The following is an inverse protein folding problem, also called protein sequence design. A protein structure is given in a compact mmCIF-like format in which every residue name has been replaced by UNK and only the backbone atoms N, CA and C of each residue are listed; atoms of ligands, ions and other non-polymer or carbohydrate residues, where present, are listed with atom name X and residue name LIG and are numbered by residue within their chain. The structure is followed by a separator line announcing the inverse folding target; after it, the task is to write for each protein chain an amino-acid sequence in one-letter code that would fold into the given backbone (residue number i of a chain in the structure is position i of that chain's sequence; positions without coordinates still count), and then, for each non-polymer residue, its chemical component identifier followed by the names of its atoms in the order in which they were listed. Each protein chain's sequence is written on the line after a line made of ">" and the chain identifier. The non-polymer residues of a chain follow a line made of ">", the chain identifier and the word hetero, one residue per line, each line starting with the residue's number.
data_IF_493274896230
#
_entry.id   IF_493274896230
#
_cell.length_a   1.000
_cell.length_b   1.000
_cell.length_c   1.000
_cell.angle_alpha   90.00
_cell.angle_beta   90.00
_cell.angle_gamma   90.00
#
_symmetry.space_group_name_H-M   'P 1'
#
loop_
_entity.id
_entity.type
_entity.pdbx_description
1 polymer ?
#
# COMPACT_ATOMS: atom_id res chain seq x y z
N UNK A 1 -5.40 22.18 -5.30
CA UNK A 1 -3.77 21.19 -5.58
C UNK A 1 -3.85 20.64 -4.17
N UNK A 2 -3.06 20.88 -3.23
CA UNK A 2 -2.46 19.66 -2.21
C UNK A 2 -3.98 18.97 -1.58
N UNK A 3 -4.92 18.95 -1.09
CA UNK A 3 -5.99 18.10 -0.59
C UNK A 3 -5.90 17.04 -1.79
N UNK A 4 -6.10 17.18 -2.68
CA UNK A 4 -6.28 16.18 -4.28
C UNK A 4 -5.11 15.31 -3.88
N UNK A 5 -3.91 15.66 -3.84
CA UNK A 5 -2.52 15.01 -4.31
C UNK A 5 -2.33 14.45 -2.65
N UNK A 6 -2.98 14.92 -1.00
CA UNK A 6 -2.87 13.76 -0.41
C UNK A 6 -3.96 12.72 -0.47
N UNK A 7 -5.22 12.81 -1.10
CA UNK A 7 -6.39 11.91 -1.18
C UNK A 7 -5.48 10.77 -2.51
N UNK A 8 -4.88 11.32 -2.98
CA UNK A 8 -3.96 10.28 -4.52
C UNK A 8 -3.34 9.57 -3.83
N UNK A 9 -2.26 10.13 -2.61
CA UNK A 9 -0.97 9.39 -1.98
C UNK A 9 -1.85 8.60 -0.88
N UNK A 10 -2.95 8.22 -0.47
CA UNK A 10 -3.83 7.85 0.49
C UNK A 10 -4.31 6.54 -0.59
N UNK A 11 -4.64 6.91 -1.28
CA UNK A 11 -5.92 6.16 -2.50
C UNK A 11 -4.40 5.02 -3.28
N UNK A 12 -3.48 5.66 -3.92
CA UNK A 12 -1.84 4.84 -3.94
C UNK A 12 -1.43 3.78 -2.75
N UNK A 13 -1.48 4.25 -1.78
CA UNK A 13 -0.32 3.85 -0.74
C UNK A 13 -1.63 2.47 0.17
N UNK A 14 -2.87 2.98 -0.06
CA UNK A 14 -3.99 1.54 0.21
C UNK A 14 -3.51 0.31 -1.11
N UNK A 15 -3.78 0.80 -1.98
CA UNK A 15 -3.73 0.09 -3.38
C UNK A 15 -2.26 -1.14 -2.88
N UNK A 16 -1.17 -0.20 -3.16
CA UNK A 16 -0.13 -0.89 -2.65
C UNK A 16 0.14 -2.14 -1.40
N UNK A 17 -0.09 -1.13 -0.62
CA UNK A 17 -0.61 -2.33 0.71
C UNK A 17 -1.26 -3.26 0.48
N UNK A 18 -2.46 -3.18 0.01
CA UNK A 18 -3.49 -4.41 0.02
C UNK A 18 -2.83 -5.06 -0.95
N UNK A 19 -1.87 -5.13 -1.96
CA UNK A 19 -1.35 -5.89 -3.37
C UNK A 19 -0.36 -6.33 -2.00
N UNK A 20 0.61 -5.93 -1.61
CA UNK A 20 1.34 -6.63 -0.09
C UNK A 20 1.38 -7.41 0.50
N UNK A 21 -0.29 -7.27 1.10
CA UNK A 21 -1.21 -8.12 1.95
C UNK A 21 -1.25 -9.39 0.95
N UNK A 22 -1.90 -8.96 -0.07
CA UNK A 22 -2.65 -10.09 -0.78
C UNK A 22 -1.19 -11.14 -1.34
N UNK A 23 -0.06 -10.71 -1.11
CA UNK A 23 1.42 -10.93 -1.58
C UNK A 23 1.45 -12.23 -0.35
N UNK A 24 2.02 -11.85 0.91
CA UNK A 24 1.81 -12.18 2.18
C UNK A 24 1.02 -13.77 2.19
N UNK A 25 -0.39 -13.09 2.45
CA UNK A 25 -1.33 -14.13 2.84
C UNK A 25 -1.70 -14.80 1.87
N UNK A 26 -1.76 -14.72 0.42
CA UNK A 26 -2.10 -15.69 -0.76
C UNK A 26 -0.85 -16.27 -1.30
N UNK A 27 0.17 -16.53 -0.66
CA UNK A 27 1.57 -17.39 -1.13
C UNK A 27 1.26 -18.04 -2.54
N UNK A 28 0.32 -19.05 -2.49
CA UNK A 28 -0.42 -19.90 -3.35
C UNK A 28 -0.70 -19.48 -4.74
N UNK A 29 -1.43 -18.08 -5.03
CA UNK A 29 -1.50 -17.16 -5.88
C UNK A 29 -0.78 -15.94 -6.42
N UNK A 30 0.85 -15.78 -5.84
CA UNK A 30 1.34 -14.67 -6.63
C UNK A 30 1.57 -14.95 -7.82
N UNK A 31 1.56 -13.72 -8.57
CA UNK A 31 1.40 -14.01 -10.22
C UNK A 31 2.09 -12.46 -10.72
N UNK A 32 2.54 -12.75 -11.79
CA UNK A 32 2.97 -11.47 -12.32
C UNK A 32 2.17 -10.02 -12.45
N UNK A 33 0.82 -10.03 -12.36
CA UNK A 33 0.00 -9.23 -12.91
C UNK A 33 -0.02 -8.00 -11.03
N UNK A 34 0.43 -9.05 -9.96
CA UNK A 34 0.40 -8.54 -8.68
C UNK A 34 1.57 -7.49 -8.38
N UNK A 35 2.74 -8.27 -8.41
CA UNK A 35 4.12 -7.70 -8.92
C UNK A 35 4.05 -6.20 -9.49
N UNK A 36 3.77 -6.51 -10.95
CA UNK A 36 3.41 -5.65 -11.50
C UNK A 36 2.43 -4.17 -11.15
N UNK A 37 1.37 -4.52 -10.43
CA UNK A 37 0.71 -3.76 -9.53
C UNK A 37 1.66 -2.76 -8.66
N UNK A 38 2.41 -3.71 -7.92
CA UNK A 38 2.90 -3.12 -6.81
C UNK A 38 3.88 -2.41 -7.39
N UNK A 39 4.96 -2.82 -8.35
CA UNK A 39 5.74 -1.53 -9.11
C UNK A 39 4.61 -0.70 -9.55
N UNK A 40 3.67 -0.73 -10.55
CA UNK A 40 3.36 0.52 -10.77
C UNK A 40 2.77 1.66 -9.76
N UNK A 41 2.31 0.75 -8.40
CA UNK A 41 2.18 1.93 -7.39
C UNK A 41 3.20 2.97 -6.90
N UNK A 42 4.19 1.54 -6.92
CA UNK A 42 5.51 2.65 -6.14
C UNK A 42 5.98 3.42 -6.86
N UNK A 43 6.22 3.87 -8.38
CA UNK A 43 6.51 4.47 -9.40
C UNK A 43 5.49 5.63 -9.34
N UNK A 44 3.87 5.60 -9.41
CA UNK A 44 3.60 6.47 -9.24
C UNK A 44 3.19 7.07 -7.49
N UNK A 45 3.15 7.14 -6.87
CA UNK A 45 3.62 7.22 -5.27
C UNK A 45 5.18 8.21 -5.37
N UNK A 46 6.19 7.62 -5.87
CA UNK A 46 7.13 8.25 -6.03
C UNK A 46 7.45 9.81 -6.92
N UNK A 47 6.62 9.94 -7.95
CA UNK A 47 6.39 10.74 -9.06
C UNK A 47 5.51 12.02 -8.35
N UNK A 48 4.54 11.30 -6.89
CA UNK A 48 3.41 11.92 -6.38
C UNK A 48 4.47 12.64 -5.34
N UNK A 49 4.91 12.39 -5.07
CA UNK A 49 5.79 13.05 -4.08
C UNK A 49 7.14 13.57 -4.62
N UNK A 50 7.66 13.44 -5.61
CA UNK A 50 8.34 14.32 -6.11
C UNK A 50 7.83 15.66 -6.91
N UNK A 51 6.56 15.54 -7.37
CA UNK A 51 6.07 16.79 -7.66
C UNK A 51 5.06 17.70 -6.49
N UNK A 52 5.08 16.53 -5.28
CA UNK A 52 4.61 17.21 -3.90
C UNK A 52 5.56 17.31 -2.31
N UNK A 53 6.86 17.58 -2.48
CA UNK A 53 7.49 16.92 -1.67
C UNK A 53 6.66 17.30 -0.14
N UNK A 54 5.97 18.32 -0.18
CA UNK A 54 5.62 18.71 1.23
C UNK A 54 4.60 17.27 2.30
N UNK A 55 3.72 16.54 1.12
CA UNK A 55 3.27 15.10 0.99
C UNK A 55 4.10 14.01 2.03
N UNK A 56 5.49 14.32 2.55
CA UNK A 56 5.76 13.59 2.60
C UNK A 56 5.96 13.87 4.18
N UNK A 57 5.48 15.34 4.88
CA UNK A 57 5.13 15.66 6.18
C UNK A 57 4.00 15.03 6.73
N UNK A 58 4.02 13.43 7.89
CA UNK A 58 3.52 13.41 8.51
C UNK A 58 2.79 11.44 7.55
N UNK A 59 3.93 11.37 6.67
CA UNK A 59 3.85 9.69 5.78
C UNK A 59 3.65 8.57 6.67
N UNK A 60 3.73 8.70 8.07
CA UNK A 60 3.24 7.06 8.78
C UNK A 60 1.98 7.36 9.14
N UNK A 61 0.96 8.60 9.62
CA UNK A 61 -0.28 8.79 9.31
C UNK A 61 -0.96 8.67 8.53
N UNK A 62 -0.31 8.54 7.21
CA UNK A 62 -1.34 8.09 5.89
C UNK A 62 -1.02 6.72 5.66
N UNK A 63 0.58 6.72 5.75
CA UNK A 63 0.64 4.75 5.81
C UNK A 63 -0.62 4.15 6.88
N UNK A 64 -0.51 4.42 8.01
CA UNK A 64 -1.54 4.00 8.82
C UNK A 64 -2.89 3.77 8.48
N UNK A 65 -3.26 5.04 7.90
CA UNK A 65 -4.87 5.19 7.13
C UNK A 65 -5.08 4.65 5.77
N UNK A 66 -4.39 4.34 4.96
CA UNK A 66 -4.05 3.31 4.04
C UNK A 66 -4.07 2.51 4.53
N UNK A 67 -3.69 1.49 5.15
CA UNK A 67 -3.63 0.40 5.93
C UNK A 67 -4.85 -0.31 6.51
N UNK A 68 -5.69 0.68 7.17
CA UNK A 68 -6.90 0.26 7.63
C UNK A 68 -7.81 0.28 6.08
N UNK A 69 -7.69 0.90 5.25
CA UNK A 69 -8.48 0.88 3.96
C UNK A 69 -8.40 -0.21 3.19
N UNK A 70 -7.00 -0.55 3.13
CA UNK A 70 -6.20 -1.71 2.30
C UNK A 70 -6.87 -2.78 3.05
N UNK A 71 -6.79 -2.88 4.88
CA UNK A 71 -7.46 -4.42 5.23
C UNK A 71 -8.71 -4.80 4.73
N UNK A 72 -9.67 -3.53 4.90
CA UNK A 72 -11.27 -3.81 4.55
C UNK A 72 -10.83 -4.19 2.79
N UNK A 73 -10.24 -3.73 1.85
CA UNK A 73 -10.23 -4.16 0.14
C UNK A 73 -9.83 -5.81 0.42
N UNK A 74 -9.00 -5.66 0.99
CA UNK A 74 -8.37 -6.92 0.89
C UNK A 74 -9.35 -8.34 1.39
N UNK A 75 -9.86 -7.98 2.66
CA UNK A 75 -11.06 -8.87 3.09
C UNK A 75 -12.14 -8.96 2.05
N UNK A 76 -12.49 -7.96 1.28
CA UNK A 76 -13.83 -7.99 0.28
C UNK A 76 -13.04 -8.88 -0.91
N UNK A 77 -11.59 -8.50 -1.18
CA UNK A 77 -11.17 -9.31 -3.06
C UNK A 77 -10.61 -10.69 -2.20
N UNK A 78 -10.42 -11.12 -1.41
CA UNK A 78 -9.53 -12.08 -0.86
C UNK A 78 -10.71 -13.10 0.01
N UNK A 79 -11.51 -12.67 0.53
CA UNK A 79 -12.50 -13.63 1.46
C UNK A 79 -11.97 -13.90 2.81
N UNK A 80 -10.43 -13.37 3.20
CA UNK A 80 -9.68 -13.37 4.47
C UNK A 80 -10.22 -12.43 5.20
N UNK A 81 -10.63 -12.64 6.52
CA UNK A 81 -10.75 -11.96 7.74
C UNK A 81 -10.05 -11.09 7.66
N UNK A 82 -10.30 -9.71 7.86
CA UNK A 82 -9.21 -8.68 8.09
C UNK A 82 -8.85 -8.52 9.69
N UNK A 83 -9.57 -9.47 10.84
CA UNK A 83 -9.14 -10.13 11.74
C UNK A 83 -7.97 -10.89 11.58
N UNK A 84 -7.44 -11.76 10.79
CA UNK A 84 -6.01 -12.08 10.32
C UNK A 84 -5.07 -11.59 10.40
N UNK A 85 -5.49 -10.35 9.70
CA UNK A 85 -4.25 -9.27 9.61
C UNK A 85 -4.08 -8.10 10.82
N UNK A 86 -2.58 -8.19 11.01
CA UNK A 86 -2.15 -7.15 12.07
C UNK A 86 -2.75 -5.35 12.86
N UNK A 87 -2.81 -5.27 13.55
CA UNK A 87 -4.19 -4.19 14.22
C UNK A 87 -3.28 -2.86 13.34
N UNK A 88 -2.07 -3.10 13.84
CA UNK A 88 -1.47 -1.74 12.59
C UNK A 88 -0.63 -2.14 11.66
N UNK A 89 0.11 -1.68 10.74
CA UNK A 89 0.45 -1.63 9.09
C UNK A 89 1.97 -2.02 9.59
N UNK A 90 2.12 -3.57 8.97
CA UNK A 90 3.46 -4.01 9.36
C UNK A 90 4.76 -3.73 8.53
N UNK A 91 4.39 -2.92 7.43
CA UNK A 91 5.60 -2.01 6.94
C UNK A 91 5.41 -0.66 7.23
N UNK A 92 6.98 -0.39 6.95
CA UNK A 92 7.45 0.85 7.24
C UNK A 92 7.09 1.50 5.78
N UNK A 93 7.30 2.71 5.97
CA UNK A 93 7.06 3.32 4.68
C UNK A 93 8.07 2.89 3.68
N UNK A 94 9.62 3.12 3.85
CA UNK A 94 10.48 2.37 3.29
C UNK A 94 10.60 1.07 3.12
N UNK A 95 9.82 0.35 3.36
CA UNK A 95 9.58 -1.06 2.78
C UNK A 95 8.50 -0.77 2.28
N UNK A 96 7.57 -0.08 1.79
CA UNK A 96 6.39 0.29 1.05
C UNK A 96 6.85 0.23 -0.57
N UNK A 97 8.32 1.40 -0.14
CA UNK A 97 8.72 2.15 -1.46
C UNK A 97 9.89 1.16 -1.91
N UNK A 98 10.45 0.27 -1.13
CA UNK A 98 11.73 -0.71 -1.69
C UNK A 98 11.22 -1.32 -2.84
N UNK A 99 11.48 -1.56 -3.85
CA UNK A 99 11.53 -1.92 -5.30
C UNK A 99 11.67 -3.48 -4.97
N UNK A 100 12.34 -3.65 -3.82
CA UNK A 100 13.31 -5.30 -3.51
C UNK A 100 11.99 -6.32 -2.76
N UNK A 101 11.64 -5.21 -2.05
CA UNK A 101 10.78 -5.81 -1.07
C UNK A 101 9.31 -6.16 -1.47
N UNK A 102 9.46 -8.22 -1.34
CA UNK A 102 8.13 -8.60 -0.91
C UNK A 102 7.77 -9.37 0.40
N UNK A 103 6.97 -9.22 1.27
CA UNK A 103 6.48 -9.94 2.16
C UNK A 103 6.55 -11.28 2.34
N UNK A 104 7.13 -11.89 3.04
CA UNK A 104 6.72 -13.60 2.95
C UNK A 104 5.54 -13.74 4.25
#
# INVERSE_FOLDING_TARGET
>A
MARNNKRELLNRLMVLIMHLLKWQYQSKRHCESWRTTIGNQRIKIENLLEDSPSLKYNMEAVVARGFIAAKRKFEVETKISARQLPETCPYTFEQLMDYGFLPE
#
